data_IF_152183291657
#
_entry.id   IF_152183291657
#
_cell.length_a   1.000
_cell.length_b   1.000
_cell.length_c   1.000
_cell.angle_alpha   90.00
_cell.angle_beta   90.00
_cell.angle_gamma   90.00
#
_symmetry.space_group_name_H-M   'P 1'
#
loop_
_entity.id
_entity.type
_entity.pdbx_description
1 polymer ?
#
# COMPACT_ATOMS: atom_id res chain seq x y z
N UNK A 1 9.65 7.87 -28.46
CA UNK A 1 9.50 6.71 -26.92
C UNK A 1 10.16 7.16 -25.91
N UNK A 2 9.40 8.51 -24.96
CA UNK A 2 10.16 8.77 -24.22
C UNK A 2 10.77 8.10 -23.01
N UNK A 3 12.17 8.79 -22.37
CA UNK A 3 12.87 7.62 -21.45
C UNK A 3 11.67 7.49 -20.62
N UNK A 4 10.87 7.75 -20.17
CA UNK A 4 9.81 7.92 -18.76
C UNK A 4 9.17 6.34 -19.14
N UNK A 5 8.84 5.55 -20.11
CA UNK A 5 8.67 4.48 -20.32
C UNK A 5 10.12 3.20 -19.61
N UNK A 6 10.94 3.33 -20.49
CA UNK A 6 11.88 3.09 -20.22
C UNK A 6 12.01 2.19 -18.80
N UNK A 7 12.50 2.97 -17.97
CA UNK A 7 12.57 2.77 -16.41
C UNK A 7 11.56 2.00 -15.84
N UNK A 8 10.37 1.59 -15.62
CA UNK A 8 9.61 0.79 -15.34
C UNK A 8 9.85 -0.19 -16.40
N UNK A 9 10.19 -0.67 -17.19
CA UNK A 9 11.10 -2.18 -17.80
C UNK A 9 11.51 -2.37 -17.09
N UNK A 10 13.12 -1.61 -17.07
CA UNK A 10 14.01 -2.52 -16.40
C UNK A 10 13.79 -2.76 -14.94
N UNK A 11 13.34 -1.89 -14.15
CA UNK A 11 12.42 -2.22 -12.42
C UNK A 11 11.60 -3.82 -12.79
N UNK A 12 10.96 -3.95 -13.81
CA UNK A 12 10.31 -4.82 -13.97
C UNK A 12 10.93 -6.20 -14.30
N UNK A 13 11.92 -6.00 -15.07
CA UNK A 13 13.04 -6.44 -15.46
C UNK A 13 14.22 -7.36 -14.22
N UNK A 14 14.11 -6.28 -13.08
CA UNK A 14 14.74 -7.10 -12.10
C UNK A 14 13.79 -7.56 -11.28
N UNK A 15 12.38 -7.64 -11.46
CA UNK A 15 11.70 -8.10 -10.62
C UNK A 15 11.25 -9.68 -11.56
N UNK A 16 11.12 -10.06 -12.36
CA UNK A 16 11.38 -10.84 -13.45
C UNK A 16 12.97 -12.00 -13.47
N UNK A 17 13.76 -11.59 -13.36
CA UNK A 17 14.91 -11.90 -13.51
C UNK A 17 16.12 -11.28 -12.38
N UNK A 18 15.81 -11.17 -11.78
CA UNK A 18 16.94 -10.62 -10.53
C UNK A 18 16.69 -11.64 -9.57
N UNK A 19 17.70 -12.03 -8.38
CA UNK A 19 17.70 -12.58 -6.85
C UNK A 19 16.80 -12.27 -6.25
N UNK A 20 16.35 -12.62 -4.88
CA UNK A 20 15.48 -12.35 -3.85
C UNK A 20 15.59 -11.11 -3.55
N UNK A 21 16.62 -10.19 -3.11
CA UNK A 21 17.09 -9.53 -2.07
C UNK A 21 17.38 -8.13 -3.67
N UNK A 22 17.21 -8.54 -4.63
CA UNK A 22 17.01 -7.43 -6.24
C UNK A 22 15.27 -7.09 -6.18
N UNK A 23 14.47 -8.38 -6.25
CA UNK A 23 13.29 -7.86 -6.27
C UNK A 23 12.90 -7.44 -5.24
N UNK A 24 13.26 -7.38 -3.84
CA UNK A 24 12.48 -6.80 -2.99
C UNK A 24 12.97 -5.53 -2.70
N UNK A 25 13.87 -5.56 -3.33
CA UNK A 25 14.57 -3.35 -3.37
C UNK A 25 13.87 -2.91 -4.71
N UNK A 26 13.68 -3.52 -6.01
CA UNK A 26 13.41 -3.06 -7.36
C UNK A 26 11.34 -3.08 -6.50
N UNK A 27 11.01 -3.86 -6.25
CA UNK A 27 9.74 -3.53 -6.15
C UNK A 27 9.30 -2.29 -4.65
N UNK A 28 9.98 -2.51 -3.81
CA UNK A 28 10.08 -1.22 -2.51
C UNK A 28 10.42 0.66 -3.36
N UNK A 29 11.22 0.41 -4.45
CA UNK A 29 11.38 1.70 -5.52
C UNK A 29 10.51 2.12 -6.11
N UNK A 30 9.80 0.64 -7.16
CA UNK A 30 8.83 1.09 -7.71
C UNK A 30 7.42 1.61 -6.99
N UNK A 31 7.24 1.65 -5.66
CA UNK A 31 6.39 1.86 -4.84
C UNK A 31 6.64 2.94 -4.56
N UNK A 32 7.91 3.01 -3.88
CA UNK A 32 8.10 4.75 -3.78
C UNK A 32 7.93 5.41 -4.83
N UNK A 33 8.29 5.42 -5.81
CA UNK A 33 8.56 6.30 -6.90
C UNK A 33 6.57 6.40 -7.99
N UNK A 34 6.04 5.55 -7.17
CA UNK A 34 4.57 5.57 -8.16
C UNK A 34 4.32 6.33 -6.92
N UNK A 35 4.26 6.49 -5.22
CA UNK A 35 3.37 7.21 -4.91
C UNK A 35 3.62 8.55 -4.56
N UNK A 36 4.68 9.01 -5.45
CA UNK A 36 4.70 10.87 -5.92
C UNK A 36 3.37 11.07 -6.88
N UNK A 37 2.70 10.06 -7.55
CA UNK A 37 2.02 10.48 -8.46
C UNK A 37 0.79 10.78 -7.35
N UNK A 38 0.44 10.62 -6.25
CA UNK A 38 -1.04 11.02 -5.54
C UNK A 38 -0.49 12.57 -5.32
N UNK A 39 0.48 13.23 -5.48
CA UNK A 39 0.16 14.62 -5.28
C UNK A 39 0.98 15.09 -6.67
N UNK A 40 0.97 14.81 -8.12
CA UNK A 40 1.03 15.00 -8.69
C UNK A 40 2.76 15.20 -9.15
N UNK A 41 3.36 14.73 -8.96
CA UNK A 41 4.83 14.85 -8.58
C UNK A 41 5.85 13.80 -9.20
N UNK A 42 6.56 14.26 -9.85
CA UNK A 42 7.57 13.28 -11.04
C UNK A 42 9.09 13.49 -10.41
N UNK A 43 9.52 12.13 -10.67
CA UNK A 43 11.10 11.71 -9.87
C UNK A 43 11.83 12.24 -11.45
N UNK A 44 13.20 12.43 -10.64
CA UNK A 44 14.35 13.10 -11.74
C UNK A 44 14.50 11.30 -12.50
N UNK A 45 15.84 11.65 -13.61
CA UNK A 45 16.47 10.51 -13.73
C UNK A 45 17.36 10.29 -13.13
N UNK A 46 17.93 11.24 -11.69
CA UNK A 46 19.16 11.18 -11.03
C UNK A 46 18.92 9.94 -9.88
N UNK A 47 17.48 10.01 -9.67
CA UNK A 47 17.06 9.17 -8.76
C UNK A 47 16.95 7.73 -9.27
N UNK A 48 16.50 7.45 -10.70
CA UNK A 48 16.15 6.13 -11.72
C UNK A 48 18.03 5.73 -11.46
N UNK A 49 18.74 6.21 -12.20
CA UNK A 49 19.92 5.72 -11.90
C UNK A 49 20.77 5.30 -10.41
N UNK A 50 20.21 5.84 -9.55
CA UNK A 50 20.80 6.02 -7.65
C UNK A 50 20.16 4.31 -7.56
N UNK A 51 18.85 4.50 -7.93
CA UNK A 51 17.62 3.47 -7.29
C UNK A 51 17.94 1.81 -7.88
N UNK A 52 18.85 2.32 -9.15
CA UNK A 52 19.86 1.23 -9.87
C UNK A 52 20.78 0.72 -9.11
N UNK A 53 21.60 1.66 -8.76
CA UNK A 53 22.91 1.30 -8.24
C UNK A 53 22.56 0.15 -6.99
N UNK A 54 21.30 0.88 -6.33
CA UNK A 54 21.27 0.35 -4.82
C UNK A 54 20.40 -0.98 -4.67
N UNK A 55 20.03 -1.05 -6.41
CA UNK A 55 19.10 -2.92 -6.50
C UNK A 55 20.40 -3.72 -6.92
N UNK A 56 21.00 -2.82 -7.44
CA UNK A 56 22.45 -4.26 -7.99
C UNK A 56 23.56 -4.21 -6.73
N UNK A 57 22.80 -3.54 -5.72
CA UNK A 57 24.04 -4.02 -4.67
C UNK A 57 25.30 -3.31 -4.55
N UNK A 58 25.38 -2.37 -5.42
CA UNK A 58 26.89 -1.18 -5.53
C UNK A 58 26.80 -0.26 -4.44
N UNK A 59 25.84 0.29 -4.25
CA UNK A 59 25.39 1.13 -3.18
C UNK A 59 24.36 0.77 -2.08
N UNK A 60 24.74 0.72 -0.59
CA UNK A 60 23.53 1.19 0.41
C UNK A 60 22.82 1.98 0.27
N UNK A 61 21.53 1.50 0.58
CA UNK A 61 20.48 2.65 0.51
C UNK A 61 20.54 3.94 1.36
N UNK A 62 21.39 4.25 2.55
CA UNK A 62 22.11 5.13 2.95
C UNK A 62 22.60 5.51 2.40
N UNK A 63 23.78 5.45 1.43
CA UNK A 63 24.62 5.78 0.52
C UNK A 63 23.76 6.47 -0.90
N UNK A 64 22.31 5.62 -1.32
CA UNK A 64 21.38 6.07 -2.68
C UNK A 64 21.07 7.61 -1.81
N UNK A 65 20.32 7.76 -0.59
CA UNK A 65 19.90 8.53 0.13
C UNK A 65 20.74 10.15 0.50
N UNK A 66 21.65 9.59 0.74
CA UNK A 66 23.18 10.47 1.18
C UNK A 66 23.24 11.56 -0.56
N UNK A 67 23.53 10.48 -1.49
CA UNK A 67 24.38 11.07 -2.60
C UNK A 67 22.68 11.98 -3.14
N UNK A 68 21.29 11.52 -3.72
CA UNK A 68 20.49 12.53 -3.48
C UNK A 68 20.33 13.72 -3.25
N UNK A 69 20.65 13.03 -1.69
CA UNK A 69 20.42 14.60 -0.92
C UNK A 69 21.61 15.67 -1.33
N UNK A 70 22.96 15.14 -1.67
CA UNK A 70 24.16 16.08 -2.06
C UNK A 70 23.67 16.07 -3.21
N UNK A 71 22.96 15.80 -4.22
CA UNK A 71 22.97 16.12 -5.47
C UNK A 71 22.04 17.84 -5.45
N UNK A 72 21.10 17.55 -4.53
CA UNK A 72 20.14 19.02 -4.50
C UNK A 72 20.67 19.68 -3.41
N UNK A 73 21.64 19.88 -3.01
CA UNK A 73 22.55 20.19 -1.99
C UNK A 73 23.32 21.69 -2.80
N UNK A 74 24.08 20.81 -3.99
CA UNK A 74 24.86 21.27 -4.46
C UNK A 74 24.22 22.28 -5.24
N UNK A 75 22.77 22.27 -5.53
CA UNK A 75 22.00 23.34 -6.40
C UNK A 75 21.31 24.54 -5.93
N UNK A 76 22.04 25.77 -5.67
CA UNK A 76 21.21 26.59 -5.16
C UNK A 76 20.11 26.89 -6.06
N UNK A 77 19.85 27.94 -7.23
CA UNK A 77 18.77 28.08 -7.56
C UNK A 77 18.02 26.90 -8.60
N UNK A 78 17.12 26.87 -8.21
CA UNK A 78 15.93 25.90 -8.52
C UNK A 78 14.32 26.57 -8.83
N UNK A 79 13.89 25.97 -9.81
CA UNK A 79 12.52 26.48 -10.68
C UNK A 79 11.62 25.83 -9.57
N UNK A 80 10.11 26.25 -9.62
CA UNK A 80 9.05 25.52 -8.59
C UNK A 80 9.30 24.20 -9.16
N UNK A 81 8.87 23.71 -10.33
CA UNK A 81 8.98 22.42 -10.94
C UNK A 81 10.14 21.79 -10.78
N UNK A 82 11.94 22.34 -10.02
CA UNK A 82 12.67 21.55 -9.73
C UNK A 82 12.74 21.20 -8.14
N UNK A 83 11.95 22.29 -7.61
CA UNK A 83 11.49 21.92 -6.46
C UNK A 83 10.53 21.01 -6.02
N UNK A 84 9.76 20.66 -6.90
CA UNK A 84 8.43 19.32 -6.80
C UNK A 84 9.68 18.10 -7.16
N UNK A 85 10.14 18.13 -8.24
CA UNK A 85 11.26 16.71 -8.34
C UNK A 85 12.32 16.52 -7.52
N UNK A 86 12.94 17.69 -6.47
CA UNK A 86 13.47 16.94 -5.28
C UNK A 86 12.62 16.72 -3.96
N UNK A 87 11.51 17.30 -3.87
CA UNK A 87 10.81 16.81 -2.84
C UNK A 87 10.21 15.25 -3.42
N UNK A 88 9.60 15.21 -4.38
CA UNK A 88 9.62 13.60 -5.43
C UNK A 88 11.02 12.57 -4.73
N UNK A 89 12.06 12.81 -5.48
CA UNK A 89 13.60 12.33 -5.27
C UNK A 89 13.96 11.98 -3.46
N UNK A 90 13.78 12.72 -2.86
CA UNK A 90 14.24 12.48 -1.29
C UNK A 90 13.10 11.43 -0.71
N UNK A 91 11.52 11.87 -0.86
CA UNK A 91 10.79 11.18 -0.45
C UNK A 91 10.62 9.71 -0.88
N UNK A 92 11.03 9.86 -2.04
CA UNK A 92 10.99 7.57 -2.93
C UNK A 92 11.82 7.49 -2.49
N UNK A 93 13.47 7.92 -1.98
CA UNK A 93 14.35 7.02 -1.34
C UNK A 93 14.10 6.52 0.02
N UNK A 94 13.37 7.79 0.88
CA UNK A 94 12.80 7.49 1.93
C UNK A 94 11.77 6.19 2.31
N UNK A 95 10.41 6.62 1.15
CA UNK A 95 9.97 4.89 1.17
C UNK A 95 10.65 3.82 1.31
N UNK A 96 11.54 3.57 0.02
CA UNK A 96 11.82 2.79 -0.32
C UNK A 96 12.92 2.10 0.95
N UNK A 97 13.81 2.69 1.61
CA UNK A 97 14.70 2.34 2.63
C UNK A 97 12.96 2.20 3.60
N UNK A 98 12.51 2.61 4.42
CA UNK A 98 11.19 2.54 4.79
C UNK A 98 10.70 0.97 5.03
N UNK A 99 10.52 1.21 3.82
CA UNK A 99 9.43 -0.22 2.92
C UNK A 99 10.76 -1.42 3.47
N UNK A 100 11.75 -1.06 3.24
CA UNK A 100 13.00 -2.36 3.68
C UNK A 100 12.93 -3.17 4.87
N UNK A 101 12.32 -2.09 5.55
CA UNK A 101 12.46 -2.18 6.87
C UNK A 101 11.51 -3.26 7.62
N UNK A 102 11.80 -4.28 8.13
CA UNK A 102 11.10 -4.78 8.98
C UNK A 102 10.44 -4.75 10.18
N UNK A 103 11.04 -3.91 11.04
CA UNK A 103 10.75 -2.79 12.12
C UNK A 103 9.27 -2.61 11.83
N UNK A 104 8.14 -2.48 12.47
CA UNK A 104 6.90 -2.33 12.23
C UNK A 104 6.22 -2.34 13.55
N UNK A 105 5.39 -1.10 14.60
CA UNK A 105 5.05 -0.67 15.56
C UNK A 105 3.57 -0.43 15.28
N UNK A 106 2.20 -1.03 15.33
CA UNK A 106 0.84 -1.11 15.17
C UNK A 106 0.15 0.24 16.39
N UNK A 107 1.02 1.87 15.87
CA UNK A 107 0.10 2.88 16.48
C UNK A 107 0.01 4.32 15.71
N UNK A 108 -0.48 4.78 16.47
CA UNK A 108 -0.41 6.34 16.03
C UNK A 108 0.87 6.92 15.93
N UNK A 109 1.86 6.60 17.07
CA UNK A 109 2.95 7.07 16.56
C UNK A 109 4.03 7.04 15.84
N UNK A 110 3.63 5.40 15.22
CA UNK A 110 4.62 4.72 14.12
C UNK A 110 4.05 6.02 13.39
N UNK A 111 2.50 6.17 12.77
CA UNK A 111 2.47 6.64 11.88
C UNK A 111 2.81 8.08 11.52
N UNK A 112 2.48 9.04 12.85
CA UNK A 112 3.17 10.26 13.03
C UNK A 112 4.64 10.09 12.70
N UNK A 113 5.76 8.72 13.43
CA UNK A 113 7.32 8.76 12.63
C UNK A 113 7.28 8.07 11.82
N UNK A 114 6.13 7.69 10.91
CA UNK A 114 6.61 7.52 9.31
C UNK A 114 6.19 8.93 8.66
N UNK A 115 5.39 9.47 8.39
CA UNK A 115 5.36 11.29 8.22
C UNK A 115 6.34 11.96 8.25
N UNK A 116 7.32 12.07 9.80
CA UNK A 116 8.10 12.27 10.22
C UNK A 116 9.43 11.92 8.95
N UNK A 117 9.98 10.56 9.41
CA UNK A 117 10.54 9.90 8.49
C UNK A 117 10.61 10.38 6.85
N UNK A 118 9.77 10.31 6.61
CA UNK A 118 9.47 10.64 4.72
C UNK A 118 9.72 12.39 4.78
N UNK A 119 9.22 13.36 5.78
CA UNK A 119 9.31 14.96 5.16
C UNK A 119 10.49 15.43 6.11
N UNK A 120 11.04 14.81 6.82
CA UNK A 120 12.03 15.67 7.38
C UNK A 120 12.72 16.47 6.38
N UNK A 121 13.18 18.12 6.66
CA UNK A 121 14.06 18.89 5.84
C UNK A 121 13.30 18.96 4.88
N UNK A 122 12.02 18.32 4.43
CA UNK A 122 11.21 18.80 3.55
C UNK A 122 10.23 19.78 3.62
N UNK A 123 9.12 19.21 4.92
CA UNK A 123 8.20 20.14 5.07
C UNK A 123 8.83 20.58 6.78
N UNK A 124 8.77 21.97 6.95
CA UNK A 124 9.29 22.35 8.26
C UNK A 124 8.00 21.51 9.28
N UNK A 125 6.75 21.06 9.18
CA UNK A 125 5.66 20.70 10.05
C UNK A 125 6.04 18.61 9.76
N UNK A 126 7.14 18.49 9.36
CA UNK A 126 6.89 17.10 9.20
C UNK A 126 7.09 16.60 10.85
N UNK A 127 6.18 15.09 10.75
CA UNK A 127 5.91 14.71 11.76
C UNK A 127 4.29 15.46 12.85
N UNK A 128 4.51 16.33 12.54
CA UNK A 128 3.61 17.13 13.45
C UNK A 128 2.07 17.41 13.10
N UNK A 129 1.36 17.34 13.82
CA UNK A 129 -0.22 17.49 13.90
C UNK A 129 -0.13 18.88 13.63
N UNK A 130 -1.50 19.11 12.78
CA UNK A 130 -1.91 20.46 12.41
C UNK A 130 -2.52 21.06 13.28
N UNK A 131 -2.91 22.64 13.87
CA UNK A 131 -3.56 22.95 14.50
C UNK A 131 -4.39 23.76 14.48
N UNK A 132 -4.82 23.79 12.99
CA UNK A 132 -5.57 24.47 12.29
C UNK A 132 -6.86 23.58 11.36
N UNK A 133 -7.94 23.91 11.09
CA UNK A 133 -8.93 23.21 9.97
C UNK A 133 -8.45 23.09 8.65
N UNK A 134 -8.48 22.48 7.62
CA UNK A 134 -8.14 22.36 6.31
C UNK A 134 -9.33 22.07 5.25
N UNK A 135 -9.12 22.58 4.19
CA UNK A 135 -9.80 22.14 3.59
C UNK A 135 -8.92 21.65 1.67
N UNK A 136 -9.28 20.48 1.14
CA UNK A 136 -8.57 20.52 -0.66
C UNK A 136 -9.27 20.44 -1.50
N UNK A 137 -9.17 21.11 -2.69
CA UNK A 137 -10.23 20.75 -3.77
C UNK A 137 -9.76 19.30 -4.21
N UNK A 138 -10.90 18.63 -4.29
CA UNK A 138 -10.51 17.24 -4.69
C UNK A 138 -11.28 17.09 -6.45
N UNK A 139 -10.29 16.57 -7.29
CA UNK A 139 -10.42 16.48 -8.42
C UNK A 139 -11.65 15.48 -8.73
N UNK A 140 -12.45 14.69 -8.15
CA UNK A 140 -12.68 13.47 -8.11
C UNK A 140 -14.25 14.39 -7.72
N UNK A 141 -14.25 15.08 -6.83
CA UNK A 141 -15.24 15.91 -6.33
C UNK A 141 -16.12 17.19 -7.15
N UNK A 142 -15.41 17.16 -8.46
CA UNK A 142 -15.55 18.45 -9.17
C UNK A 142 -15.11 19.98 -8.46
N UNK A 143 -13.87 19.81 -7.95
CA UNK A 143 -13.26 20.85 -6.99
C UNK A 143 -14.03 20.89 -5.40
N UNK A 144 -14.55 20.18 -5.21
CA UNK A 144 -15.64 20.33 -3.68
C UNK A 144 -14.59 19.35 -2.96
N UNK A 145 -14.86 19.32 -1.43
CA UNK A 145 -13.71 19.04 -0.06
C UNK A 145 -14.42 17.77 0.15
N UNK A 146 -13.55 16.70 0.79
CA UNK A 146 -13.58 16.00 1.81
C UNK A 146 -14.12 16.74 3.11
N UNK A 147 -15.03 16.40 4.59
CA UNK A 147 -14.32 16.44 6.24
C UNK A 147 -13.95 15.96 6.38
N UNK A 148 -12.58 16.58 6.97
CA UNK A 148 -11.85 16.12 7.54
C UNK A 148 -11.77 16.25 9.08
N UNK A 149 -11.42 15.50 10.21
CA UNK A 149 -11.53 15.62 11.43
C UNK A 149 -11.01 17.45 11.65
N UNK A 150 -11.64 17.52 13.21
CA UNK A 150 -11.44 18.89 13.60
C UNK A 150 -9.63 18.92 13.97
N UNK A 151 -9.00 20.17 14.23
CA UNK A 151 -7.66 20.21 14.59
C UNK A 151 -7.31 19.95 15.91
N UNK A 152 -8.34 20.14 16.84
CA UNK A 152 -8.45 20.03 18.24
C UNK A 152 -9.38 18.33 18.72
N UNK A 153 -9.83 17.54 17.27
CA UNK A 153 -10.21 16.42 17.58
C UNK A 153 -9.14 15.56 17.32
N UNK A 154 -8.14 15.75 16.21
CA UNK A 154 -7.50 14.92 15.44
C UNK A 154 -6.84 13.72 17.31
N UNK A 155 -6.02 13.68 17.95
CA UNK A 155 -5.55 13.14 18.96
C UNK A 155 -6.58 11.99 19.21
N UNK A 156 -7.44 12.23 20.38
CA UNK A 156 -8.55 11.67 20.39
C UNK A 156 -9.16 10.61 19.32
N UNK A 157 -9.29 11.55 18.10
CA UNK A 157 -9.79 10.55 17.05
C UNK A 157 -8.87 8.88 16.76
N UNK A 158 -7.33 9.41 16.74
CA UNK A 158 -6.45 8.64 16.42
C UNK A 158 -6.37 7.53 17.19
N UNK A 159 -6.40 8.20 18.40
CA UNK A 159 -6.02 7.23 19.89
C UNK A 159 -7.26 6.16 19.30
N UNK A 160 -8.60 6.48 19.10
CA UNK A 160 -9.77 5.58 19.35
C UNK A 160 -9.56 4.63 18.25
N UNK A 161 -9.57 4.96 16.91
CA UNK A 161 -9.46 4.45 15.38
C UNK A 161 -8.31 3.28 15.59
N UNK A 162 -7.56 3.24 16.33
CA UNK A 162 -6.12 2.95 16.16
C UNK A 162 -6.52 1.41 17.43
N UNK A 163 -7.16 1.99 18.73
CA UNK A 163 -7.42 1.22 19.55
C UNK A 163 -8.50 0.34 19.40
N UNK A 164 -9.18 0.80 18.45
CA UNK A 164 -10.78 -0.39 17.98
C UNK A 164 -9.83 -1.25 17.06
N UNK A 165 -9.18 -0.30 15.72
CA UNK A 165 -8.51 -1.92 15.16
C UNK A 165 -7.77 -2.82 15.95
N UNK A 166 -7.27 -2.53 16.62
CA UNK A 166 -5.76 -3.53 17.52
C UNK A 166 -6.86 -4.04 18.48
N UNK A 167 -8.05 -4.30 18.91
CA UNK A 167 -9.00 -5.20 19.43
C UNK A 167 -9.89 -5.86 18.42
N UNK A 168 -9.95 -5.20 17.18
CA UNK A 168 -10.14 -5.96 15.86
C UNK A 168 -9.99 -7.64 15.47
N UNK A 169 -10.46 -8.24 15.87
CA UNK A 169 -10.52 -9.77 14.97
C UNK A 169 -10.62 -9.93 13.84
N UNK A 170 -9.93 -10.73 13.24
CA UNK A 170 -10.37 -10.97 11.65
C UNK A 170 -10.16 -12.11 11.72
N UNK A 171 -10.46 -13.40 12.58
CA UNK A 171 -10.45 -14.77 13.07
C UNK A 171 -12.00 -15.06 12.36
N UNK A 172 -12.28 -15.58 11.06
CA UNK A 172 -13.53 -16.48 11.26
C UNK A 172 -14.23 -15.52 10.27
N UNK A 173 -13.88 -14.50 9.89
CA UNK A 173 -13.94 -14.03 8.71
C UNK A 173 -13.92 -13.99 7.70
N UNK A 174 -14.59 -13.72 6.31
CA UNK A 174 -14.53 -13.99 5.17
C UNK A 174 -13.29 -13.37 4.38
N UNK A 175 -12.84 -13.34 3.54
CA UNK A 175 -11.76 -12.42 2.79
C UNK A 175 -12.29 -10.99 2.42
N UNK A 176 -13.74 -11.78 1.84
CA UNK A 176 -14.35 -10.31 1.65
C UNK A 176 -14.56 -9.14 2.67
N UNK A 177 -15.08 -9.83 3.93
CA UNK A 177 -14.94 -9.35 4.86
C UNK A 177 -14.01 -8.33 5.26
N UNK A 178 -12.89 -9.42 5.04
CA UNK A 178 -11.49 -8.38 5.79
C UNK A 178 -10.87 -7.01 4.71
N UNK A 179 -11.26 -7.98 3.72
CA UNK A 179 -11.02 -6.36 2.92
C UNK A 179 -11.69 -5.06 3.08
N UNK A 180 -12.90 -5.03 3.27
CA UNK A 180 -13.98 -4.37 3.45
C UNK A 180 -13.52 -3.42 5.04
N UNK A 181 -13.68 -4.14 5.60
CA UNK A 181 -12.90 -4.05 6.94
C UNK A 181 -11.19 -3.20 6.78
N UNK A 182 -10.17 -3.70 5.98
CA UNK A 182 -9.25 -3.14 6.40
C UNK A 182 -9.65 -1.53 4.95
N UNK A 183 -10.43 -1.70 3.90
CA UNK A 183 -11.08 -0.73 3.38
C UNK A 183 -11.45 0.33 4.21
N UNK A 184 -12.32 -0.08 5.28
CA UNK A 184 -12.90 1.08 6.00
C UNK A 184 -11.78 1.59 7.23
N UNK A 185 -11.12 1.23 7.73
CA UNK A 185 -9.74 1.66 8.62
C UNK A 185 -9.07 2.53 7.83
N UNK A 186 -8.56 2.00 6.58
CA UNK A 186 -7.90 3.10 5.50
C UNK A 186 -8.35 4.06 5.73
N UNK A 187 -9.62 4.16 5.40
CA UNK A 187 -10.46 5.27 5.08
C UNK A 187 -10.52 6.09 6.59
N UNK A 188 -10.77 5.70 7.16
CA UNK A 188 -10.72 6.51 8.30
C UNK A 188 -9.32 6.96 8.95
N UNK A 189 -8.91 6.13 8.95
CA UNK A 189 -7.88 7.24 9.20
C UNK A 189 -7.27 8.11 8.58
N UNK A 190 -7.38 8.20 7.02
CA UNK A 190 -6.92 9.26 5.91
C UNK A 190 -7.73 10.00 6.43
N UNK A 191 -9.16 10.06 6.37
CA UNK A 191 -9.94 11.37 6.90
C UNK A 191 -9.58 11.97 8.47
N UNK A 192 -8.97 12.02 9.07
CA UNK A 192 -8.21 12.55 10.58
C UNK A 192 -7.70 13.30 9.57
N UNK A 193 -6.72 13.20 8.52
CA UNK A 193 -5.64 13.89 8.25
C UNK A 193 -4.95 14.80 8.95
N UNK A 194 -4.20 14.36 9.92
CA UNK A 194 -3.50 14.55 10.83
C UNK A 194 -2.51 15.86 10.74
N UNK A 195 -1.87 15.53 9.26
CA UNK A 195 -0.86 16.74 8.52
C UNK A 195 -1.27 17.76 7.91
N UNK A 196 -0.32 18.91 7.09
CA UNK A 196 -1.16 19.63 6.61
C UNK A 196 -0.79 19.51 5.13
N UNK A 197 0.15 18.53 4.87
CA UNK A 197 0.65 17.39 3.88
C UNK A 197 0.93 16.54 3.90
N UNK A 198 1.11 15.55 2.75
CA UNK A 198 1.90 13.99 2.77
C UNK A 198 1.23 12.90 3.35
N UNK A 199 -0.33 12.91 3.94
CA UNK A 199 -0.94 12.15 4.26
C UNK A 199 -1.72 11.35 3.58
N UNK A 200 -1.82 11.17 2.13
CA UNK A 200 -1.96 10.37 1.47
C UNK A 200 -0.51 9.02 1.04
N UNK A 201 0.73 9.64 1.35
CA UNK A 201 1.64 8.68 0.73
C UNK A 201 2.21 8.17 2.79
N UNK A 202 1.92 9.04 4.04
CA UNK A 202 2.00 8.37 5.04
C UNK A 202 0.56 7.33 5.23
N UNK A 203 -0.11 7.45 4.74
CA UNK A 203 -1.30 6.62 4.83
C UNK A 203 -0.97 5.13 4.30
N UNK A 204 -0.38 5.02 3.02
CA UNK A 204 -0.08 4.73 1.59
C UNK A 204 1.39 3.66 2.63
N UNK A 205 2.41 3.89 2.76
CA UNK A 205 3.26 3.68 3.68
C UNK A 205 2.81 2.77 5.07
N UNK A 206 1.90 3.26 5.63
CA UNK A 206 1.56 2.96 7.20
C UNK A 206 0.48 1.25 6.58
N UNK A 207 -0.25 1.42 5.53
CA UNK A 207 -0.83 0.41 5.38
C UNK A 207 -0.34 -0.60 4.28
N UNK A 208 0.98 -0.24 3.98
CA UNK A 208 1.63 -1.53 3.81
C UNK A 208 2.45 -2.07 4.42
N UNK A 209 3.28 -1.72 5.70
CA UNK A 209 3.81 -2.05 6.56
C UNK A 209 2.96 -2.78 7.26
N UNK A 210 1.54 -1.74 7.69
CA UNK A 210 0.61 -2.84 8.54
C UNK A 210 -0.16 -4.36 7.61
N UNK A 211 -0.51 -4.27 6.33
CA UNK A 211 -0.61 -5.65 5.92
C UNK A 211 0.64 -6.19 5.63
N UNK A 212 2.28 -6.10 5.59
CA UNK A 212 3.31 -7.32 6.02
C UNK A 212 3.32 -7.63 7.19
N UNK A 213 2.39 -7.44 7.99
CA UNK A 213 2.27 -8.12 9.57
C UNK A 213 1.65 -9.45 9.78
N UNK A 214 0.62 -9.12 8.41
CA UNK A 214 -0.37 -10.68 8.36
C UNK A 214 0.27 -11.46 7.38
N UNK A 215 1.67 -11.11 6.65
CA UNK A 215 2.66 -11.74 6.44
C UNK A 215 2.13 -11.74 4.68
N UNK A 216 1.31 -10.59 4.12
CA UNK A 216 1.27 -10.19 2.23
C UNK A 216 2.59 -9.76 2.16
N UNK A 217 3.03 -10.26 0.70
CA UNK A 217 3.55 -9.64 0.49
C UNK A 217 2.82 -8.93 -0.78
N UNK A 218 2.76 -7.17 0.08
CA UNK A 218 2.33 -6.27 -0.69
C UNK A 218 2.60 -6.46 -1.85
N UNK A 219 2.43 -6.62 -3.16
CA UNK A 219 2.33 -6.26 -4.52
C UNK A 219 2.76 -4.98 -4.77
N UNK A 220 3.71 -4.42 -5.16
CA UNK A 220 3.68 -3.02 -5.28
C UNK A 220 2.82 -2.58 -6.16
N UNK A 221 2.90 -3.10 -7.63
CA UNK A 221 1.84 -2.55 -8.83
C UNK A 221 0.92 -1.89 -8.42
N UNK A 222 0.12 -2.44 -7.60
CA UNK A 222 -0.89 -1.43 -6.77
C UNK A 222 -1.10 -0.10 -6.78
N UNK A 223 0.27 -0.17 -5.89
CA UNK A 223 0.37 1.51 -5.24
C UNK A 223 1.11 2.41 -6.06
N UNK A 224 1.90 1.44 -6.67
CA UNK A 224 2.71 1.62 -7.80
C UNK A 224 2.02 2.32 -8.94
N UNK A 225 1.15 1.61 -9.87
CA UNK A 225 0.46 1.69 -10.96
C UNK A 225 -0.96 2.55 -10.70
N UNK A 226 -1.47 2.76 -9.40
CA UNK A 226 -3.09 2.95 -9.00
C UNK A 226 -2.49 3.53 -7.69
N UNK A 227 -1.80 4.53 -7.43
CA UNK A 227 -1.27 5.46 -6.29
C UNK A 227 -2.65 6.38 -6.74
N UNK A 228 -2.54 7.45 -7.36
CA UNK A 228 -3.79 8.45 -7.95
C UNK A 228 -5.36 7.46 -7.98
N UNK A 229 -5.34 6.07 -8.15
CA UNK A 229 -6.65 5.81 -8.28
C UNK A 229 -6.43 5.72 -5.98
N UNK A 230 -5.62 5.16 -5.50
CA UNK A 230 -6.29 5.05 -4.12
C UNK A 230 -6.37 6.12 -3.67
N UNK A 231 -5.95 7.29 -4.05
CA UNK A 231 -6.46 8.84 -3.16
C UNK A 231 -7.66 9.01 -3.99
N UNK A 232 -7.81 8.67 -4.94
CA UNK A 232 -9.40 9.30 -5.41
C UNK A 232 -10.46 8.06 -4.44
N UNK A 233 -9.80 6.83 -4.43
CA UNK A 233 -11.26 5.93 -3.40
C UNK A 233 -11.41 6.35 -1.98
N UNK A 234 -9.89 6.28 -1.63
CA UNK A 234 -10.23 7.33 -0.22
C UNK A 234 -11.06 8.82 -0.06
N UNK A 235 -11.18 9.32 -1.10
CA UNK A 235 -12.14 10.91 -1.30
C UNK A 235 -13.57 10.44 -1.69
N UNK A 236 -13.60 9.21 -2.39
CA UNK A 236 -14.78 8.71 -2.91
C UNK A 236 -15.58 8.00 -1.34
N UNK A 237 -14.60 7.66 -0.43
CA UNK A 237 -14.88 6.84 0.98
C UNK A 237 -15.32 7.92 1.97
N UNK A 238 -15.45 9.11 1.81
CA UNK A 238 -15.25 9.83 2.57
C UNK A 238 -16.06 11.24 2.06
N UNK A 239 -16.99 11.22 1.09
CA UNK A 239 -17.85 12.57 0.75
C UNK A 239 -19.45 11.89 0.37
N UNK A 240 -20.00 13.41 1.34
CA UNK A 240 -21.43 12.86 1.29
C UNK A 240 -21.65 14.52 0.42
N UNK A 241 -22.89 14.31 -0.49
CA UNK A 241 -23.36 15.20 -1.02
C UNK A 241 -25.34 14.94 -1.17
N UNK A 242 -26.05 14.69 -0.17
CA UNK A 242 -26.91 14.23 -0.24
C UNK A 242 -27.99 14.93 -0.76
N UNK A 243 -27.46 16.53 -1.29
CA UNK A 243 -28.51 16.86 -2.12
C UNK A 243 -28.39 16.56 -3.59
N UNK A 244 -27.58 16.29 -3.53
CA UNK A 244 -27.43 16.18 -5.38
C UNK A 244 -27.41 13.83 -5.25
N UNK A 245 -27.78 13.68 -4.33
CA UNK A 245 -27.85 12.24 -4.21
C UNK A 245 -26.79 11.53 -4.07
N UNK A 246 -25.11 12.10 -4.02
CA UNK A 246 -24.03 11.58 -3.81
C UNK A 246 -23.90 10.94 -2.15
N UNK A 247 -23.82 9.59 -2.08
CA UNK A 247 -22.78 8.87 -0.67
C UNK A 247 -21.74 8.46 -0.78
N UNK A 248 -20.89 8.69 0.54
CA UNK A 248 -19.51 8.25 0.43
C UNK A 248 -19.72 6.39 -0.07
N UNK A 249 -18.42 6.34 -0.21
CA UNK A 249 -18.15 4.62 -1.10
C UNK A 249 -17.17 4.17 -0.47
N UNK A 250 -17.13 3.02 0.44
CA UNK A 250 -15.42 2.41 0.56
C UNK A 250 -15.61 1.50 -0.39
N UNK A 251 -16.80 0.90 -1.47
CA UNK A 251 -16.43 -0.19 -2.95
C UNK A 251 -15.24 0.17 -3.89
N UNK A 252 -14.13 1.80 -3.77
CA UNK A 252 -13.54 1.84 -4.58
C UNK A 252 -12.27 1.15 -3.96
N UNK A 253 -11.91 1.13 -2.77
CA UNK A 253 -10.72 1.03 -1.98
C UNK A 253 -11.03 -0.57 -1.43
N UNK A 254 -12.47 -0.95 -1.60
CA UNK A 254 -12.32 -2.49 -1.72
C UNK A 254 -12.04 -2.98 -3.29
N UNK A 255 -12.66 -2.84 -3.90
CA UNK A 255 -11.84 -2.88 -4.78
C UNK A 255 -10.04 -2.99 -5.53
N UNK A 256 -9.32 -1.88 -4.37
CA UNK A 256 -8.18 -1.67 -5.19
C UNK A 256 -7.23 -2.88 -3.74
N UNK A 257 -7.92 -3.04 -2.60
CA UNK A 257 -7.69 -3.97 -1.60
C UNK A 257 -7.98 -5.55 -1.94
N UNK A 258 -8.78 -6.10 -2.51
CA UNK A 258 -8.94 -6.76 -3.42
C UNK A 258 -7.84 -7.21 -4.11
N UNK A 259 -7.68 -6.40 -5.51
CA UNK A 259 -6.55 -6.73 -5.99
C UNK A 259 -5.54 -6.88 -5.34
N UNK A 260 -5.19 -6.05 -4.36
CA UNK A 260 -3.76 -6.32 -3.57
C UNK A 260 -3.94 -7.68 -2.75
N UNK A 261 -4.82 -7.87 -2.01
CA UNK A 261 -5.39 -9.06 -0.56
C UNK A 261 -5.43 -10.61 -1.81
N UNK A 262 -6.75 -10.59 -2.65
CA UNK A 262 -7.12 -11.23 -3.12
C UNK A 262 -6.25 -12.06 -4.54
N UNK A 263 -5.62 -10.85 -5.25
CA UNK A 263 -5.20 -10.70 -6.37
C UNK A 263 -6.49 -11.30 -7.36
N UNK A 264 -7.46 -10.29 -7.52
CA UNK A 264 -8.47 -9.97 -8.15
C UNK A 264 -8.18 -9.32 -9.20
N UNK A 265 -9.03 -9.20 -10.71
CA UNK A 265 -8.05 -8.25 -11.63
C UNK A 265 -9.00 -6.74 -11.99
N UNK A 266 -9.73 -6.70 -10.63
CA UNK A 266 -10.69 -5.20 -10.87
C UNK A 266 -9.96 -4.25 -11.65
N UNK A 267 -10.27 -3.43 -12.77
CA UNK A 267 -10.07 -2.16 -13.54
C UNK A 267 -10.10 -0.91 -12.37
N UNK A 268 -9.04 -0.82 -11.97
CA UNK A 268 -8.75 0.86 -11.30
C UNK A 268 -9.03 1.72 -12.63
N UNK A 269 -10.14 2.21 -12.45
CA UNK A 269 -10.44 3.58 -13.67
C UNK A 269 -10.52 4.60 -12.45
N UNK A 270 -9.91 5.84 -12.26
CA UNK A 270 -10.56 7.10 -11.95
C UNK A 270 -12.03 7.63 -12.50
N UNK A 271 -11.89 7.83 -13.61
CA UNK A 271 -13.43 8.41 -13.96
C UNK A 271 -14.52 7.58 -13.39
N UNK A 272 -14.54 6.70 -13.17
CA UNK A 272 -16.26 5.89 -12.00
C UNK A 272 -15.82 6.56 -10.99
N UNK A 273 -14.93 6.98 -10.10
CA UNK A 273 -15.33 8.17 -8.99
C UNK A 273 -15.14 9.41 -9.17
N UNK A 274 -15.65 9.91 -9.81
CA UNK A 274 -15.84 11.27 -10.42
C UNK A 274 -17.48 11.29 -10.24
N UNK A 275 -18.00 12.47 -9.32
CA UNK A 275 -19.00 12.60 -9.42
C UNK A 275 -19.70 13.04 -10.50
N UNK A 276 -19.61 13.63 -11.53
CA UNK A 276 -20.35 14.05 -12.52
C UNK A 276 -20.32 12.60 -13.40
N UNK A 277 -19.72 11.31 -12.73
CA UNK A 277 -19.84 10.21 -13.92
C UNK A 277 -20.69 9.73 -14.10
N UNK A 278 -22.08 9.76 -14.65
CA UNK A 278 -23.27 8.96 -15.41
C UNK A 278 -22.99 7.66 -15.99
N UNK A 279 -23.16 6.87 -15.63
CA UNK A 279 -23.20 5.81 -16.50
C UNK A 279 -24.48 4.68 -16.13
N UNK A 280 -25.32 4.75 -17.05
CA UNK A 280 -27.46 3.95 -16.91
C UNK A 280 -26.31 2.48 -16.57
N UNK A 281 -25.27 1.92 -16.56
CA UNK A 281 -25.01 0.50 -16.53
C UNK A 281 -23.62 0.63 -15.61
N UNK A 282 -23.81 1.51 -14.17
CA UNK A 282 -22.80 1.09 -13.46
C UNK A 282 -23.12 0.32 -12.34
N UNK A 283 -23.98 -0.10 -12.31
CA UNK A 283 -23.99 -1.22 -11.58
C UNK A 283 -24.16 -2.70 -12.42
N UNK A 284 -23.94 -2.60 -13.77
CA UNK A 284 -23.16 -3.44 -14.56
C UNK A 284 -21.71 -3.56 -15.08
N UNK A 285 -20.98 -2.01 -14.67
CA UNK A 285 -19.64 -1.85 -14.41
C UNK A 285 -18.95 -2.38 -13.52
N UNK A 286 -19.49 -2.28 -12.22
CA UNK A 286 -18.54 -3.44 -11.88
C UNK A 286 -18.14 -5.20 -12.63
N UNK A 287 -17.47 -5.09 -12.77
CA UNK A 287 -17.35 -6.71 -13.47
C UNK A 287 -17.63 -7.44 -12.77
N UNK A 288 -18.45 -8.39 -13.10
CA UNK A 288 -18.63 -9.47 -12.92
C UNK A 288 -17.26 -10.44 -12.65
N UNK A 289 -16.25 -9.93 -11.77
CA UNK A 289 -15.04 -9.95 -11.99
C UNK A 289 -15.29 -11.79 -11.32
N UNK A 290 -14.83 -12.87 -11.98
CA UNK A 290 -15.07 -14.16 -11.44
C UNK A 290 -14.40 -13.86 -9.91
N UNK A 291 -15.43 -14.26 -8.72
CA UNK A 291 -14.83 -14.44 -7.35
C UNK A 291 -13.43 -14.63 -7.70
N UNK A 292 -12.37 -14.55 -7.04
CA UNK A 292 -10.83 -15.54 -6.34
C UNK A 292 -11.70 -16.53 -5.65
N UNK A 293 -11.49 -17.77 -5.95
CA UNK A 293 -11.60 -18.98 -5.21
C UNK A 293 -11.11 -18.34 -3.78
N UNK A 294 -10.33 -17.34 -3.57
CA UNK A 294 -10.04 -16.90 -2.12
C UNK A 294 -11.17 -16.39 -1.74
N UNK A 295 -12.06 -16.08 -1.96
CA UNK A 295 -12.89 -14.58 -1.48
C UNK A 295 -14.29 -15.07 -0.29
N UNK A 296 -14.65 -16.08 -0.68
CA UNK A 296 -15.51 -16.98 0.25
C UNK A 296 -14.94 -17.98 1.40
N UNK A 297 -13.75 -18.18 1.38
CA UNK A 297 -12.85 -18.89 2.65
C UNK A 297 -13.00 -18.32 3.57
N UNK A 298 -13.55 -18.81 5.01
CA UNK A 298 -13.52 -18.08 6.24
C UNK A 298 -12.01 -18.45 6.82
N UNK A 299 -10.66 -17.76 6.77
CA UNK A 299 -9.91 -18.11 7.15
C UNK A 299 -8.96 -16.31 7.72
N UNK A 300 -8.11 -16.51 8.50
CA UNK A 300 -7.43 -15.31 9.35
C UNK A 300 -6.55 -14.98 8.42
N UNK A 301 -6.31 -13.66 7.83
CA UNK A 301 -5.40 -12.76 7.14
C UNK A 301 -4.12 -13.30 7.17
N UNK A 302 -3.59 -13.59 7.79
CA UNK A 302 -2.37 -14.97 7.83
C UNK A 302 -2.02 -15.99 7.77
N UNK A 303 -3.57 -16.97 7.51
CA UNK A 303 -3.40 -18.20 6.96
C UNK A 303 -3.88 -17.96 5.22
N UNK A 304 -4.60 -16.71 4.83
CA UNK A 304 -5.00 -16.63 3.45
C UNK A 304 -3.23 -16.44 2.84
N UNK A 305 -2.48 -15.52 3.61
CA UNK A 305 -0.79 -15.35 2.83
C UNK A 305 -0.62 -16.44 2.79
N UNK A 306 -0.93 -17.64 4.11
CA UNK A 306 0.31 -18.52 3.85
C UNK A 306 -0.10 -19.90 2.73
N UNK A 307 -1.82 -19.50 2.61
CA UNK A 307 -2.42 -20.40 2.34
C UNK A 307 -2.17 -19.94 -0.36
N UNK A 308 -1.85 -18.78 -0.48
CA UNK A 308 -1.31 -17.96 -1.26
C UNK A 308 -0.18 -18.27 -1.80
N UNK A 309 0.69 -18.49 -0.83
CA UNK A 309 2.60 -19.01 -1.22
C UNK A 309 2.20 -20.34 -1.39
N UNK A 310 1.28 -20.99 -0.72
CA UNK A 310 1.07 -22.94 -0.80
C UNK A 310 0.76 -22.92 -2.59
N UNK A 311 -0.30 -22.03 -2.93
CA UNK A 311 -0.71 -21.99 -3.77
C UNK A 311 -0.21 -21.96 -5.28
N UNK A 312 0.44 -20.76 -5.52
CA UNK A 312 1.65 -20.71 -6.29
C UNK A 312 2.89 -21.66 -6.23
N UNK A 313 3.27 -21.73 -4.93
CA UNK A 313 4.45 -23.12 -5.40
C UNK A 313 4.04 -24.48 -4.21
N UNK A 314 3.26 -25.08 -4.76
CA UNK A 314 2.97 -26.22 -4.14
C UNK A 314 3.91 -27.37 -3.55
N UNK A 315 5.08 -26.79 -3.63
CA UNK A 315 6.46 -27.37 -2.97
C UNK A 315 7.21 -26.72 -2.33
N UNK A 316 6.58 -25.63 -1.48
CA UNK A 316 7.39 -24.59 -0.74
C UNK A 316 7.46 -25.39 0.93
N UNK A 317 8.36 -25.20 1.34
CA UNK A 317 8.94 -25.60 2.46
C UNK A 317 8.36 -24.69 3.64
N UNK A 318 8.16 -25.58 4.93
CA UNK A 318 8.25 -24.30 5.81
C UNK A 318 8.92 -23.20 6.26
N UNK A 319 10.66 -23.20 5.84
CA UNK A 319 11.34 -22.93 6.07
C UNK A 319 11.46 -21.26 4.91
N UNK A 320 10.61 -21.62 3.62
CA UNK A 320 10.85 -20.65 2.56
C UNK A 320 9.64 -20.12 3.29
N UNK A 321 8.13 -20.70 3.87
CA UNK A 321 6.99 -20.12 4.52
C UNK A 321 7.42 -18.85 5.50
N UNK A 322 8.55 -19.41 6.24
CA UNK A 322 9.06 -18.65 7.32
C UNK A 322 9.65 -17.29 6.45
N UNK A 323 10.65 -17.38 5.54
CA UNK A 323 11.41 -16.33 5.49
C UNK A 323 10.04 -15.68 4.10
N UNK A 324 8.72 -15.96 3.66
CA UNK A 324 8.46 -15.17 2.34
C UNK A 324 7.40 -14.26 3.12
N UNK A 325 6.91 -14.92 4.81
CA UNK A 325 5.75 -14.39 5.58
C UNK A 325 6.30 -13.55 6.32
N UNK A 326 7.41 -13.50 7.09
CA UNK A 326 8.34 -13.00 8.15
C UNK A 326 7.56 -13.38 9.83
N UNK A 327 6.46 -14.99 9.56
CA UNK A 327 6.59 -14.95 10.70
C UNK A 327 7.51 -16.44 11.12
N UNK A 328 7.65 -16.65 12.30
CA UNK A 328 8.04 -17.72 13.38
C UNK A 328 7.82 -18.74 12.61
N UNK A 329 8.29 -20.07 12.61
CA UNK A 329 8.31 -20.97 12.11
C UNK A 329 7.09 -21.70 13.06
N UNK A 330 6.98 -21.44 14.55
CA UNK A 330 6.29 -22.12 15.28
C UNK A 330 4.61 -21.60 14.90
N UNK A 331 4.51 -20.18 14.56
CA UNK A 331 3.55 -19.78 13.50
C UNK A 331 2.96 -19.85 12.65
N UNK A 332 4.04 -20.55 11.90
CA UNK A 332 3.87 -21.26 10.10
C UNK A 332 3.10 -22.19 10.27
N UNK A 333 4.09 -23.26 11.38
CA UNK A 333 3.52 -24.45 11.57
C UNK A 333 1.76 -24.11 12.56
N UNK A 334 1.88 -23.69 13.05
CA UNK A 334 -0.02 -23.40 14.15
C UNK A 334 -0.76 -23.01 12.71
N UNK A 335 -0.30 -22.26 11.74
CA UNK A 335 -0.98 -21.82 10.28
C UNK A 335 -1.28 -22.69 9.45
N UNK A 336 -0.12 -23.82 8.97
CA UNK A 336 -0.50 -24.57 8.21
C UNK A 336 -1.83 -25.92 8.86
N UNK A 337 -1.54 -26.31 10.37
CA UNK A 337 -2.13 -27.14 10.94
C UNK A 337 -3.75 -26.58 11.13
N UNK A 338 -3.74 -25.39 10.77
CA UNK A 338 -4.92 -24.98 10.97
C UNK A 338 -6.06 -25.27 9.55
N UNK A 339 -4.87 -24.53 8.48
CA UNK A 339 -5.45 -24.95 7.23
C UNK A 339 -5.60 -26.27 6.68
N UNK A 340 -5.02 -27.33 7.28
CA UNK A 340 -5.25 -28.53 7.07
C UNK A 340 -6.44 -29.02 8.02
N UNK A 341 -6.94 -28.58 9.37
CA UNK A 341 -8.00 -28.68 10.04
C UNK A 341 -9.38 -28.26 8.79
N UNK A 342 -9.20 -27.30 8.63
CA UNK A 342 -10.05 -26.52 7.73
C UNK A 342 -10.43 -27.18 6.59
N UNK A 343 -9.64 -28.39 5.98
CA UNK A 343 -9.45 -29.07 4.52
C UNK A 343 -9.27 -28.18 3.21
N UNK A 344 -8.24 -27.07 4.10
CA UNK A 344 -7.97 -25.76 2.51
C UNK A 344 -6.60 -26.55 1.58
N UNK A 345 -5.83 -27.33 2.35
CA UNK A 345 -4.51 -27.96 1.93
C UNK A 345 -4.65 -29.54 2.43
N UNK A 346 -4.09 -30.03 1.68
CA UNK A 346 -3.60 -31.29 2.11
C UNK A 346 -2.02 -31.70 1.75
N UNK A 347 -1.29 -32.88 2.30
CA UNK A 347 -0.01 -33.15 1.94
C UNK A 347 -0.48 -34.15 0.96
N UNK A 348 0.29 -34.64 -0.02
CA UNK A 348 0.50 -35.32 -1.02
C UNK A 348 1.95 -35.90 -1.09
N UNK A 349 2.37 -37.26 -1.81
CA UNK A 349 3.24 -37.80 -2.30
C UNK A 349 4.30 -38.20 -0.90
N UNK A 350 3.90 -38.28 0.47
CA UNK A 350 4.56 -38.31 1.01
C UNK A 350 5.55 -36.97 2.49
N UNK A 351 6.07 -37.43 3.24
CA UNK A 351 6.82 -36.56 4.23
C UNK A 351 8.42 -36.00 3.35
N UNK A 352 8.56 -36.85 2.40
CA UNK A 352 10.01 -36.38 1.76
C UNK A 352 10.25 -35.52 1.27
N UNK A 353 9.34 -36.12 -0.13
CA UNK A 353 9.26 -34.98 -1.14
C UNK A 353 7.61 -35.26 -1.73
N UNK A 354 6.98 -34.57 -0.99
CA UNK A 354 5.97 -34.31 -0.60
C UNK A 354 4.84 -33.00 -1.14
N UNK A 355 4.23 -33.00 -2.02
CA UNK A 355 3.59 -31.56 -2.22
C UNK A 355 2.30 -31.42 -1.50
N UNK A 356 2.03 -29.75 -1.45
CA UNK A 356 0.89 -29.36 -0.81
C UNK A 356 -0.20 -29.61 -2.10
N UNK A 357 -1.27 -30.08 -2.08
CA UNK A 357 -2.44 -29.80 -2.68
C UNK A 357 -3.01 -29.41 -1.81
N UNK A 358 -3.71 -27.93 -2.33
CA UNK A 358 -4.87 -26.89 -2.70
C UNK A 358 -6.38 -27.41 -2.60
N UNK A 359 -7.14 -27.36 -1.93
CA UNK A 359 -8.98 -28.29 -1.40
C UNK A 359 -9.79 -26.92 -2.14
N UNK A 360 -9.40 -26.18 -2.40
CA UNK A 360 -10.13 -24.98 -2.40
C UNK A 360 -10.81 -24.86 -3.87
#
# INVERSE_FOLDING_TARGET
MSAEKNWQFELEEYIKQGEPGQIEKSEAWQTAIGLQAVDGLKTSAYLLDTAKEHIEGKISIDEAQKRIQSYYEQRTDRTEVENDTKEADIVSARIAKLLGEKAFQFSPAEWLTIHRRLFDGVFSHAGQIRQYNITKREWVLKGDTVTYAAWNSIKDTLDYDFATEKQYSYAGLSVEQCVKHLAKFASDIWQIHPFCEGNTRATAVFMIKYMKTFGFKVNNDAFEKNSWYFRNALVRANYNDLQNGIHATTKFLEMFFSNLISGTEYELKNRYMHVDYVDDNFQSVIPKVPKSQFDTLECALEELAVLKLIYKNPSIKQKELVAETGKSLSTVKRIMGSLQKKDYIRRVDGKRYGKWEVLI
#
